data_IF_611184627975
#
_entry.id   IF_611184627975
#
_cell.length_a   1.000
_cell.length_b   1.000
_cell.length_c   1.000
_cell.angle_alpha   90.00
_cell.angle_beta   90.00
_cell.angle_gamma   90.00
#
_symmetry.space_group_name_H-M   'P 1'
#
loop_
_entity.id
_entity.type
_entity.pdbx_description
1 polymer ?
#
# COMPACT_ATOMS: atom_id res chain seq x y z
N UNK A 1 6.58 23.63 4.02
CA UNK A 1 8.11 23.72 3.14
C UNK A 1 8.78 23.09 4.12
N UNK A 2 9.15 21.56 3.71
CA UNK A 2 10.12 21.32 5.17
C UNK A 2 11.64 22.07 5.11
N UNK A 3 11.73 22.48 6.20
CA UNK A 3 13.24 23.30 6.59
C UNK A 3 14.43 22.98 6.11
N UNK A 4 15.47 23.73 5.82
CA UNK A 4 16.56 23.03 5.00
C UNK A 4 16.72 21.83 5.54
N UNK A 5 17.11 20.41 4.63
CA UNK A 5 17.68 19.84 5.38
C UNK A 5 19.34 19.58 5.38
N UNK A 6 19.93 19.37 6.86
CA UNK A 6 21.42 19.53 7.02
C UNK A 6 22.25 18.36 5.78
N UNK A 7 23.26 18.58 5.24
CA UNK A 7 23.93 18.34 4.41
C UNK A 7 24.30 16.80 5.15
N UNK A 8 24.74 15.75 4.09
CA UNK A 8 24.85 14.35 4.32
C UNK A 8 23.48 13.87 5.26
N UNK A 9 22.79 14.20 4.97
CA UNK A 9 21.30 13.57 6.03
C UNK A 9 21.14 12.24 5.09
N UNK A 10 21.42 11.07 5.07
CA UNK A 10 20.64 10.11 5.01
C UNK A 10 19.56 9.59 5.27
N UNK A 11 18.91 9.79 6.55
CA UNK A 11 17.63 9.72 7.30
C UNK A 11 16.99 10.80 7.64
N UNK A 12 16.14 11.30 7.24
CA UNK A 12 15.47 12.40 7.51
C UNK A 12 14.19 11.68 7.85
N UNK A 13 13.60 11.87 9.39
CA UNK A 13 12.43 12.09 10.92
C UNK A 13 11.92 13.21 10.81
N UNK A 14 10.61 13.02 10.39
CA UNK A 14 9.96 14.44 10.41
C UNK A 14 8.72 13.66 11.32
N UNK A 15 8.63 13.58 12.54
CA UNK A 15 7.27 13.03 13.75
C UNK A 15 6.53 14.08 14.16
N UNK A 16 5.77 13.50 14.24
CA UNK A 16 4.39 14.41 15.01
C UNK A 16 4.40 16.17 14.99
N UNK A 17 4.80 16.13 13.75
CA UNK A 17 4.39 18.05 13.14
C UNK A 17 3.44 18.36 12.60
N UNK A 18 2.94 19.61 12.55
CA UNK A 18 1.87 19.74 11.78
C UNK A 18 2.08 20.20 10.55
N UNK A 19 2.39 19.41 9.36
CA UNK A 19 2.73 19.45 8.04
C UNK A 19 1.53 18.75 7.20
N UNK A 20 0.73 20.32 6.55
CA UNK A 20 -0.61 19.31 5.86
C UNK A 20 -0.17 19.43 4.54
N UNK A 21 0.84 19.67 4.17
CA UNK A 21 1.39 19.57 2.56
C UNK A 21 2.27 19.64 2.25
N UNK A 22 2.93 18.74 1.69
CA UNK A 22 4.23 18.60 0.92
C UNK A 22 4.52 18.71 -0.39
N UNK A 23 5.31 19.69 -0.68
CA UNK A 23 4.99 20.12 -2.48
C UNK A 23 6.76 19.73 -2.84
N UNK A 24 7.30 20.12 -2.04
CA UNK A 24 8.89 19.43 -2.20
C UNK A 24 9.56 19.20 -1.70
N UNK A 25 10.74 18.20 -1.95
CA UNK A 25 12.06 17.51 -0.81
C UNK A 25 12.80 17.90 -1.80
N UNK A 26 13.38 18.84 -1.82
CA UNK A 26 15.10 19.54 -2.50
C UNK A 26 16.06 18.81 -1.84
N UNK A 27 16.68 17.37 -1.46
CA UNK A 27 17.66 16.72 -1.54
C UNK A 27 17.71 16.08 -2.35
N UNK A 28 19.20 15.20 -2.67
CA UNK A 28 19.61 13.92 -3.27
C UNK A 28 20.10 13.15 -2.49
N UNK A 29 20.46 13.49 -1.02
CA UNK A 29 21.18 12.16 0.01
C UNK A 29 20.38 11.31 0.55
N UNK A 30 18.96 11.65 0.63
CA UNK A 30 18.21 11.30 1.64
C UNK A 30 18.06 9.65 1.10
N UNK A 31 18.29 8.81 2.14
CA UNK A 31 17.58 7.46 1.37
C UNK A 31 15.98 6.95 2.18
N UNK A 32 16.08 7.13 3.13
CA UNK A 32 15.02 6.84 4.02
C UNK A 32 14.27 8.58 4.37
N UNK A 33 13.16 8.44 4.36
CA UNK A 33 12.03 9.49 4.88
C UNK A 33 11.32 8.85 5.58
N UNK A 34 11.07 9.54 6.65
CA UNK A 34 9.76 9.09 7.79
C UNK A 34 8.78 10.16 7.70
N UNK A 35 7.68 10.46 7.69
CA UNK A 35 6.89 11.66 7.74
C UNK A 35 5.53 10.87 8.28
N UNK A 36 5.63 10.51 9.66
CA UNK A 36 4.28 9.85 10.14
C UNK A 36 3.65 10.90 11.22
N UNK A 37 2.22 11.11 11.45
CA UNK A 37 1.77 11.69 12.04
C UNK A 37 2.02 13.28 12.55
N UNK A 38 1.95 13.30 11.11
CA UNK A 38 1.90 15.09 10.17
C UNK A 38 1.04 15.94 10.17
N UNK A 39 0.15 15.14 10.16
CA UNK A 39 -1.72 15.32 9.55
C UNK A 39 -1.62 16.02 8.02
N UNK A 40 -0.47 15.45 7.34
CA UNK A 40 -0.15 15.25 5.75
C UNK A 40 -1.30 14.37 5.56
N UNK A 41 -2.05 15.74 4.58
CA UNK A 41 -3.22 15.85 3.86
C UNK A 41 -3.06 15.49 1.74
N UNK A 42 -2.09 16.19 1.97
CA UNK A 42 -1.40 16.41 0.22
C UNK A 42 -0.36 16.47 0.42
N UNK A 43 0.56 15.63 -0.98
CA UNK A 43 1.83 15.78 -1.80
C UNK A 43 1.54 15.81 -3.28
N UNK A 44 2.34 17.06 -3.41
CA UNK A 44 2.49 17.52 -4.82
C UNK A 44 2.85 15.94 -6.02
N UNK A 45 2.38 16.03 -6.83
CA UNK A 45 3.23 14.12 -7.37
C UNK A 45 4.86 15.13 -7.79
N UNK A 46 5.41 15.93 -8.09
CA UNK A 46 6.65 16.05 -8.06
C UNK A 46 7.37 16.63 -7.00
N UNK A 47 6.93 15.84 -5.57
CA UNK A 47 7.44 16.57 -4.75
C UNK A 47 8.93 15.48 -3.94
N UNK A 48 8.98 14.31 -4.69
CA UNK A 48 10.32 13.97 -4.50
C UNK A 48 11.12 13.49 -5.58
N UNK A 49 11.21 14.90 -6.60
CA UNK A 49 11.73 14.19 -7.94
C UNK A 49 13.22 14.83 -7.97
N UNK A 50 13.80 15.38 -6.50
CA UNK A 50 15.21 15.27 -6.36
C UNK A 50 15.76 14.47 -5.37
N UNK A 51 14.68 13.13 -4.87
CA UNK A 51 14.80 12.78 -3.84
C UNK A 51 15.41 11.51 -4.78
N UNK A 52 16.65 11.20 -5.49
CA UNK A 52 17.07 10.54 -6.37
C UNK A 52 17.57 9.22 -5.79
N UNK A 53 17.62 9.24 -4.56
CA UNK A 53 18.29 8.52 -3.65
C UNK A 53 17.57 7.22 -2.51
N UNK A 54 16.38 8.12 -2.76
CA UNK A 54 14.68 7.43 -1.61
C UNK A 54 14.77 5.91 -1.74
N UNK A 55 14.93 5.37 -1.23
CA UNK A 55 14.63 4.02 -0.92
C UNK A 55 13.24 3.76 -0.09
N UNK A 56 12.97 4.69 1.12
CA UNK A 56 12.46 4.08 1.67
C UNK A 56 11.22 5.39 2.62
N UNK A 57 10.27 5.17 1.74
CA UNK A 57 9.45 6.20 2.35
C UNK A 57 8.16 5.85 3.11
N UNK A 58 7.89 6.58 4.53
CA UNK A 58 6.99 6.15 5.74
C UNK A 58 6.18 7.81 5.23
N UNK A 59 5.11 7.13 5.28
CA UNK A 59 4.25 8.33 5.07
C UNK A 59 2.63 7.57 6.08
N UNK A 60 2.84 6.89 7.20
CA UNK A 60 1.65 6.10 8.36
C UNK A 60 0.76 7.16 8.77
N UNK A 61 0.07 7.08 9.52
CA UNK A 61 -0.47 8.21 10.43
C UNK A 61 -0.82 9.30 9.60
N UNK A 62 -1.32 9.19 8.86
CA UNK A 62 -1.30 10.88 7.80
C UNK A 62 -2.80 10.76 7.33
N UNK A 63 -3.17 11.88 6.68
CA UNK A 63 -5.04 12.31 6.38
C UNK A 63 -5.04 11.89 4.70
N UNK A 64 -4.00 11.22 4.08
CA UNK A 64 -3.56 11.38 2.87
C UNK A 64 -5.22 9.96 2.15
N UNK A 65 -5.31 10.59 1.28
CA UNK A 65 -6.40 10.14 0.49
C UNK A 65 -6.34 9.78 -1.19
N UNK A 66 -5.07 10.43 -1.80
CA UNK A 66 -4.44 10.24 -2.69
C UNK A 66 -2.70 10.34 -2.16
N UNK A 67 -1.71 9.64 -3.52
CA UNK A 67 -0.72 9.59 -3.64
C UNK A 67 -0.49 8.98 -5.14
N UNK A 68 0.28 10.24 -5.94
CA UNK A 68 0.86 10.02 -7.19
C UNK A 68 2.35 10.61 -7.05
N UNK A 69 3.12 9.57 -8.21
CA UNK A 69 4.23 9.95 -8.21
C UNK A 69 4.87 10.65 -10.15
N UNK A 70 5.26 11.60 -10.22
CA UNK A 70 5.14 12.06 -11.62
C UNK A 70 5.87 11.07 -12.61
N UNK A 71 4.92 10.63 -13.54
CA UNK A 71 5.48 9.46 -14.46
C UNK A 71 6.93 9.74 -14.81
N UNK A 72 7.67 10.65 -15.34
CA UNK A 72 8.91 10.63 -16.38
C UNK A 72 10.12 10.50 -15.02
N UNK A 73 9.80 10.67 -13.89
CA UNK A 73 11.03 10.67 -12.92
C UNK A 73 11.56 9.44 -12.67
N UNK A 74 12.85 9.04 -12.04
CA UNK A 74 13.10 7.47 -11.87
C UNK A 74 12.82 7.10 -10.47
N UNK A 75 11.64 6.94 -9.73
CA UNK A 75 11.79 6.71 -8.49
C UNK A 75 11.80 5.25 -8.17
N UNK A 76 13.68 5.31 -7.18
CA UNK A 76 14.06 3.93 -7.03
C UNK A 76 13.16 3.27 -5.24
N UNK A 77 12.08 4.03 -4.79
CA UNK A 77 11.55 3.85 -3.56
C UNK A 77 11.59 2.05 -3.73
N UNK A 78 11.73 1.60 -3.18
CA UNK A 78 11.08 -0.36 -2.46
C UNK A 78 10.63 -0.46 -2.02
N UNK A 79 10.22 0.08 -0.47
CA UNK A 79 9.98 0.38 0.69
C UNK A 79 9.06 1.41 0.48
N UNK A 80 7.06 1.46 0.58
CA UNK A 80 6.62 2.14 0.71
C UNK A 80 5.38 1.96 1.75
N UNK A 81 5.52 2.33 2.70
CA UNK A 81 4.23 2.94 3.85
C UNK A 81 3.55 3.97 4.06
N UNK A 82 1.96 3.27 3.36
CA UNK A 82 1.01 4.55 3.89
C UNK A 82 0.01 4.17 4.91
N UNK A 83 0.23 3.19 5.42
CA UNK A 83 -0.76 2.47 6.50
C UNK A 83 -1.63 3.76 7.33
N UNK A 84 -2.57 3.43 7.93
CA UNK A 84 -3.53 4.00 9.26
C UNK A 84 -3.68 5.66 7.63
N UNK A 85 -4.16 5.40 6.47
CA UNK A 85 -4.72 7.16 6.19
C UNK A 85 -5.69 6.72 6.06
N UNK A 86 -6.55 7.76 4.67
CA UNK A 86 -7.72 7.59 4.57
C UNK A 86 -8.21 7.01 2.80
N UNK A 87 -7.01 6.15 2.36
CA UNK A 87 -7.32 5.74 0.92
C UNK A 87 -8.49 5.09 0.71
N UNK A 88 -9.68 5.21 -0.39
CA UNK A 88 -10.64 4.30 -0.53
C UNK A 88 -10.34 3.27 -2.22
N UNK A 89 -8.92 3.87 -2.85
CA UNK A 89 -8.59 3.08 -3.72
C UNK A 89 -7.20 2.71 -3.67
N UNK A 90 -6.21 1.92 -4.09
CA UNK A 90 -5.07 1.50 -4.66
C UNK A 90 -4.20 3.32 -4.96
N UNK A 91 -3.59 3.71 -4.52
CA UNK A 91 -2.62 5.10 -5.18
C UNK A 91 -2.07 4.43 -6.74
N UNK A 92 -2.04 5.48 -7.28
CA UNK A 92 -1.34 5.06 -8.79
C UNK A 92 0.27 4.90 -8.65
N UNK A 93 0.43 3.98 -8.27
CA UNK A 93 2.31 3.41 -7.97
C UNK A 93 2.91 2.98 -9.54
N UNK A 94 2.38 3.01 -10.70
CA UNK A 94 2.95 2.57 -11.80
C UNK A 94 4.35 3.53 -11.62
N UNK A 95 4.59 4.39 -11.40
CA UNK A 95 6.06 5.13 -11.71
C UNK A 95 6.81 4.72 -10.69
N UNK A 96 6.62 3.55 -9.61
CA UNK A 96 7.47 3.01 -8.88
C UNK A 96 7.75 1.68 -8.85
N UNK A 97 8.89 1.41 -10.18
CA UNK A 97 9.54 0.39 -11.02
C UNK A 97 9.82 -0.26 -9.82
N UNK A 98 10.43 0.13 -9.33
CA UNK A 98 11.45 -0.39 -8.06
C UNK A 98 10.86 -1.19 -6.71
N UNK A 99 9.47 -0.70 -6.55
CA UNK A 99 8.52 -1.01 -5.32
C UNK A 99 8.60 -2.84 -4.93
N UNK A 100 9.24 -2.76 -4.20
CA UNK A 100 9.50 -4.80 -3.45
C UNK A 100 8.06 -4.68 -2.57
N UNK A 101 7.97 -3.62 -1.45
CA UNK A 101 7.60 -3.88 0.15
C UNK A 101 6.03 -2.80 -0.43
N UNK A 102 4.93 -2.89 -0.01
CA UNK A 102 3.76 -2.05 0.52
C UNK A 102 3.16 -1.77 0.99
N UNK A 103 2.71 -1.37 2.39
CA UNK A 103 2.02 -1.11 3.25
C UNK A 103 1.40 -0.12 3.31
N UNK A 104 -0.31 -0.95 2.65
CA UNK A 104 -1.56 0.24 2.43
C UNK A 104 -2.67 -0.25 3.43
N UNK A 105 -2.16 -1.11 4.85
CA UNK A 105 -3.20 -1.69 5.34
C UNK A 105 -3.34 -0.53 6.45
N UNK A 106 -4.74 -0.96 7.44
CA UNK A 106 -5.47 0.00 7.71
C UNK A 106 -5.93 1.71 7.22
N UNK A 107 -6.71 0.80 6.08
CA UNK A 107 -6.96 2.27 5.04
C UNK A 107 -8.52 2.08 5.01
N UNK A 108 -8.96 2.75 4.37
CA UNK A 108 -10.64 3.04 3.67
C UNK A 108 -10.85 2.00 2.51
N UNK A 109 -9.89 0.80 1.55
CA UNK A 109 -10.03 0.33 0.46
C UNK A 109 -11.21 -0.55 0.18
N UNK A 110 -12.22 -0.47 -0.73
CA UNK A 110 -12.85 -1.22 -1.14
C UNK A 110 -12.72 -2.22 -2.06
N UNK A 111 -12.46 -2.44 -3.18
CA UNK A 111 -12.38 -3.12 -4.47
C UNK A 111 -10.97 -2.88 -4.40
N UNK A 112 -10.08 -4.17 -4.86
CA UNK A 112 -9.24 -4.65 -5.57
C UNK A 112 -8.96 -5.05 -6.75
N UNK A 113 -8.47 -4.26 -8.06
CA UNK A 113 -8.34 -4.77 -9.14
C UNK A 113 -6.75 -5.05 -9.21
N UNK A 114 -6.71 -6.69 -9.56
CA UNK A 114 -4.97 -7.41 -9.60
C UNK A 114 -3.64 -6.21 -10.67
N UNK A 115 -4.58 -5.81 -11.66
CA UNK A 115 -3.89 -4.20 -12.39
C UNK A 115 -2.98 -3.16 -11.66
N UNK A 116 -3.72 -2.81 -10.22
CA UNK A 116 -3.04 -1.75 -9.39
C UNK A 116 -2.15 -2.40 -8.62
N UNK A 117 -1.77 -3.58 -8.86
CA UNK A 117 -0.63 -4.07 -8.05
C UNK A 117 0.56 -4.37 -9.11
N UNK A 118 0.40 -4.35 -10.54
CA UNK A 118 1.10 -4.91 -11.76
C UNK A 118 2.38 -3.99 -11.81
N UNK A 119 3.43 -4.12 -10.63
CA UNK A 119 4.68 -3.86 -10.40
C UNK A 119 5.61 -4.83 -10.68
N UNK A 120 6.64 -4.71 -11.67
CA UNK A 120 7.58 -6.04 -11.74
C UNK A 120 8.67 -6.26 -10.94
N UNK A 121 8.54 -5.48 -9.62
CA UNK A 121 9.47 -6.02 -8.96
C UNK A 121 8.59 -6.07 -7.53
N UNK A 122 7.09 -6.13 -7.08
CA UNK A 122 6.57 -6.03 -5.88
C UNK A 122 6.49 -7.30 -5.62
N UNK A 123 7.18 -7.76 -4.48
CA UNK A 123 6.92 -9.15 -3.10
C UNK A 123 6.02 -8.93 -2.51
N UNK A 124 5.99 -8.38 -1.43
CA UNK A 124 4.96 -8.12 -0.08
C UNK A 124 4.31 -6.99 -0.52
N UNK A 125 3.23 -7.51 -0.28
CA UNK A 125 1.86 -6.54 -0.19
C UNK A 125 1.11 -6.66 1.38
N UNK A 126 0.78 -5.38 2.25
CA UNK A 126 -0.15 -5.71 3.25
C UNK A 126 -1.44 -4.67 2.91
N UNK A 127 -2.61 -5.63 2.80
CA UNK A 127 -3.94 -4.41 2.68
C UNK A 127 -4.89 -4.95 3.69
N UNK A 128 -4.70 -5.53 5.00
CA UNK A 128 -4.87 -5.91 5.83
C UNK A 128 -5.75 -4.62 6.76
N UNK A 129 -7.00 -4.88 7.73
CA UNK A 129 -7.69 -4.09 8.29
C UNK A 129 -7.98 -3.08 6.84
N UNK A 130 -8.68 -3.35 5.95
CA UNK A 130 -8.92 -2.77 5.27
C UNK A 130 -10.97 -2.52 4.84
N UNK A 131 -11.42 -2.08 3.57
CA UNK A 131 -13.23 -2.17 3.59
C UNK A 131 -13.11 -3.60 2.46
N UNK A 132 -12.19 -4.02 2.25
CA UNK A 132 -12.39 -5.07 1.22
C UNK A 132 -13.46 -6.26 1.33
N UNK A 133 -14.27 -6.45 0.30
CA UNK A 133 -15.16 -7.31 0.35
C UNK A 133 -15.44 -8.21 -0.98
N UNK A 134 -15.03 -8.02 -1.92
CA UNK A 134 -14.82 -8.62 -3.18
C UNK A 134 -13.41 -8.16 -3.76
N UNK A 135 -12.97 -9.15 -4.47
CA UNK A 135 -11.55 -9.43 -5.33
C UNK A 135 -11.81 -9.49 -6.45
N UNK A 136 -11.89 -8.66 -7.74
CA UNK A 136 -11.90 -8.63 -9.06
C UNK A 136 -11.17 -9.87 -9.45
N UNK A 137 -11.85 -11.04 -10.39
CA UNK A 137 -10.67 -12.16 -10.71
C UNK A 137 -9.88 -11.55 -11.71
N UNK A 138 -8.54 -11.16 -10.91
CA UNK A 138 -7.51 -10.55 -12.21
C UNK A 138 -6.09 -10.83 -12.26
N UNK A 139 -5.43 -10.27 -12.71
CA UNK A 139 -3.78 -10.51 -12.82
C UNK A 139 -2.81 -10.01 -11.90
N UNK A 140 -3.44 -10.77 -10.62
CA UNK A 140 -1.89 -10.27 -9.50
C UNK A 140 -0.69 -10.40 -10.29
N UNK A 141 -0.03 -9.41 -9.94
CA UNK A 141 1.63 -9.50 -10.10
C UNK A 141 2.44 -10.67 -10.06
N UNK A 142 2.74 -11.34 -11.00
CA UNK A 142 2.99 -12.45 -11.14
C UNK A 142 5.11 -12.63 -10.08
N UNK A 143 5.21 -11.45 -9.37
CA UNK A 143 6.48 -11.47 -8.21
C UNK A 143 5.52 -11.45 -6.92
N UNK A 144 4.64 -11.57 -6.80
CA UNK A 144 4.05 -11.02 -5.76
C UNK A 144 3.87 -12.82 -4.75
N UNK A 145 4.75 -12.58 -3.62
CA UNK A 145 4.93 -13.50 -3.17
C UNK A 145 3.83 -13.71 -1.67
N UNK A 146 3.72 -12.54 -1.12
CA UNK A 146 3.32 -12.64 0.38
C UNK A 146 2.19 -11.29 0.31
N UNK A 147 1.08 -11.81 0.09
CA UNK A 147 -0.72 -10.79 0.45
C UNK A 147 -0.98 -10.98 1.51
N UNK A 148 -1.16 -9.78 2.85
CA UNK A 148 -2.10 -9.83 3.97
C UNK A 148 -3.29 -9.02 3.68
N UNK A 149 -4.36 -9.71 4.29
CA UNK A 149 -5.89 -9.69 3.37
C UNK A 149 -6.31 -9.54 4.44
N UNK A 150 -5.91 -10.01 6.30
CA UNK A 150 -6.63 -10.44 7.13
C UNK A 150 -7.53 -8.69 7.80
N UNK A 151 -8.45 -8.85 8.61
CA UNK A 151 -9.08 -7.85 9.11
C UNK A 151 -9.98 -7.45 8.14
N UNK A 152 -9.81 -7.45 6.71
CA UNK A 152 -11.60 -7.17 5.83
C UNK A 152 -12.62 -7.71 6.21
N UNK A 153 -13.99 -6.68 5.62
CA UNK A 153 -15.23 -7.36 5.45
C UNK A 153 -15.54 -8.31 4.38
N UNK A 154 -14.80 -9.67 3.94
CA UNK A 154 -14.99 -10.22 3.08
C UNK A 154 -16.30 -10.72 2.86
N UNK A 155 -16.65 -10.59 1.69
CA UNK A 155 -17.98 -11.63 1.38
C UNK A 155 -17.33 -12.94 0.96
N UNK A 156 -17.76 -13.86 1.43
CA UNK A 156 -17.77 -15.43 1.30
C UNK A 156 -18.65 -15.91 0.15
N UNK A 157 -19.03 -15.52 -0.99
CA UNK A 157 -20.16 -16.06 -1.76
C UNK A 157 -19.26 -16.41 -3.03
N UNK A 158 -20.23 -17.13 -3.77
CA UNK A 158 -19.37 -17.84 -4.83
C UNK A 158 -18.56 -17.11 -5.84
N UNK A 159 -18.27 -14.89 -5.55
CA UNK A 159 -17.46 -14.44 -6.85
C UNK A 159 -16.31 -14.58 -5.78
N UNK A 160 -16.37 -14.73 -4.50
CA UNK A 160 -15.09 -14.49 -3.93
C UNK A 160 -14.24 -16.39 -4.18
N UNK A 161 -14.74 -17.09 -4.21
CA UNK A 161 -14.42 -18.39 -4.32
C UNK A 161 -13.14 -18.58 -5.19
N UNK A 162 -13.51 -18.24 -5.93
CA UNK A 162 -12.18 -18.60 -7.36
C UNK A 162 -10.40 -17.93 -6.63
N UNK A 163 -10.89 -16.10 -6.09
CA UNK A 163 -9.74 -15.89 -5.55
C UNK A 163 -9.28 -16.58 -4.02
N UNK A 164 -10.08 -17.33 -3.24
CA UNK A 164 -9.76 -18.44 -2.15
C UNK A 164 -8.77 -19.33 -2.47
N UNK A 165 -9.59 -19.73 -3.95
CA UNK A 165 -8.81 -20.85 -4.04
C UNK A 165 -7.40 -20.64 -5.42
N UNK A 166 -7.32 -19.21 -5.63
CA UNK A 166 -6.02 -19.13 -5.99
C UNK A 166 -4.60 -18.67 -5.24
N UNK A 167 -5.33 -18.25 -4.07
CA UNK A 167 -4.65 -17.93 -3.06
C UNK A 167 -4.21 -18.80 -2.35
N UNK A 168 -5.07 -19.76 -2.23
CA UNK A 168 -4.60 -20.74 -1.25
C UNK A 168 -3.28 -21.72 -2.37
N UNK A 169 -3.00 -21.95 -3.42
CA UNK A 169 -2.61 -22.43 -4.13
C UNK A 169 -1.23 -21.77 -4.80
N UNK A 170 -1.31 -20.03 -4.93
CA UNK A 170 -0.13 -19.11 -5.35
C UNK A 170 0.48 -18.08 -4.61
N UNK A 171 -0.29 -17.72 -3.32
CA UNK A 171 0.23 -16.89 -2.70
C UNK A 171 0.21 -17.27 -1.08
N UNK A 172 1.53 -17.27 -0.45
CA UNK A 172 1.62 -17.52 1.05
C UNK A 172 1.13 -16.21 1.68
N UNK A 173 0.00 -16.26 1.72
CA UNK A 173 -0.80 -15.08 2.61
C UNK A 173 -1.38 -15.99 3.76
N UNK A 174 -1.64 -14.82 5.28
CA UNK A 174 -2.15 -15.50 5.81
C UNK A 174 -3.84 -15.89 5.44
N UNK A 175 -4.74 -16.82 6.19
CA UNK A 175 -6.05 -17.28 6.13
C UNK A 175 -6.32 -16.06 6.23
N UNK A 176 -7.45 -15.35 5.97
CA UNK A 176 -8.64 -14.55 5.94
C UNK A 176 -9.81 -15.09 6.64
N UNK A 177 -11.15 -14.36 6.95
CA UNK A 177 -12.03 -14.85 7.73
C UNK A 177 -13.31 -14.56 6.87
N UNK A 178 -14.55 -14.86 6.71
CA UNK A 178 -15.56 -14.53 6.46
C UNK A 178 -16.38 -13.77 7.13
N UNK A 179 -16.58 -12.44 6.52
CA UNK A 179 -18.07 -11.66 7.32
C UNK A 179 -19.02 -11.37 7.24
N UNK A 180 -19.30 -11.66 5.98
CA UNK A 180 -20.38 -12.34 5.02
C UNK A 180 -20.06 -13.14 4.54
N UNK A 181 -21.62 -14.17 4.07
CA UNK A 181 -23.01 -13.74 4.73
C UNK A 181 -22.61 -14.41 6.11
N UNK A 182 -23.61 -14.23 6.92
CA UNK A 182 -23.76 -14.34 8.66
C UNK A 182 -23.75 -15.88 9.30
N UNK A 183 -23.95 -16.91 7.77
CA UNK A 183 -23.96 -18.67 8.25
C UNK A 183 -22.77 -18.35 8.23
N UNK A 184 -22.19 -18.61 7.77
CA UNK A 184 -20.70 -18.30 7.73
C UNK A 184 -19.70 -17.99 8.18
N UNK A 185 -19.87 -16.31 8.96
CA UNK A 185 -19.17 -15.32 9.30
C UNK A 185 -18.17 -15.89 10.37
N UNK A 186 -16.90 -15.71 10.58
CA UNK A 186 -15.66 -16.01 11.16
C UNK A 186 -15.19 -17.39 10.51
N UNK A 187 -16.18 -18.34 9.73
CA UNK A 187 -15.26 -19.35 9.54
C UNK A 187 -13.61 -18.85 8.30
N UNK A 188 -12.98 -19.72 8.64
CA UNK A 188 -11.69 -19.25 8.07
C UNK A 188 -11.31 -19.42 6.46
N UNK A 189 -11.20 -18.68 5.63
CA UNK A 189 -10.94 -19.20 4.47
C UNK A 189 -10.46 -20.58 3.98
N UNK A 190 -9.58 -21.03 4.67
CA UNK A 190 -8.88 -22.69 4.65
C UNK A 190 -10.43 -23.83 4.86
N UNK A 191 -11.09 -23.51 6.02
CA UNK A 191 -12.01 -24.04 6.48
C UNK A 191 -13.21 -24.13 5.54
N UNK A 192 -13.10 -23.40 4.49
CA UNK A 192 -14.35 -23.22 3.39
C UNK A 192 -14.42 -24.60 2.18
N UNK A 193 -15.28 -25.56 2.51
CA UNK A 193 -15.70 -26.32 1.19
C UNK A 193 -15.80 -25.22 -0.54
N UNK A 194 -15.05 -25.07 -1.24
CA UNK A 194 -14.95 -24.92 -2.79
C UNK A 194 -15.23 -25.67 -3.91
N UNK A 195 -15.90 -26.84 -3.28
CA UNK A 195 -16.87 -27.28 -4.60
C UNK A 195 -17.78 -26.92 -5.04
#
# INVERSE_FOLDING_TARGET
NILPVPPGTMVLRILNSIIKQLSLLNNTEIVTMMMNFCNLSDISPGAFIFATNLRKLDLSHNLLRTLEFKSDSPFFIQNLIISYNDFMTIPLLYSLQQLRHLDISHNKIRYLDGYDLLLPKLEVVDLSHNQLHVVKPTNFGNMIRIIELDGCPWRCDCHLRDFIAFQRKTLNAKSSHCYEPAQIHGISWDDLSLE
#
